data_IF_948667860218
#
_entry.id   IF_948667860218
#
_cell.length_a   1.000
_cell.length_b   1.000
_cell.length_c   1.000
_cell.angle_alpha   90.00
_cell.angle_beta   90.00
_cell.angle_gamma   90.00
#
_symmetry.space_group_name_H-M   'P 1'
#
loop_
_entity.id
_entity.type
_entity.pdbx_description
1 polymer ?
#
# COMPACT_ATOMS: atom_id res chain seq x y z
N UNK A 1 0.79 10.16 16.43
CA UNK A 1 -0.39 11.16 15.69
C UNK A 1 -0.79 9.79 14.70
N UNK A 2 -2.58 9.86 15.07
CA UNK A 2 -2.79 8.39 14.17
C UNK A 2 -3.42 9.54 12.72
N UNK A 3 -2.91 8.43 11.81
CA UNK A 3 -3.21 8.63 10.22
C UNK A 3 -4.14 7.89 9.86
N UNK A 4 -5.67 8.43 8.92
CA UNK A 4 -6.41 7.80 8.58
C UNK A 4 -6.55 6.98 7.42
N UNK A 5 -6.40 5.76 7.57
CA UNK A 5 -6.46 4.51 6.23
C UNK A 5 -7.68 5.00 5.52
N UNK A 6 -7.80 4.87 4.25
CA UNK A 6 -8.72 4.84 3.39
C UNK A 6 -8.46 3.86 2.54
N UNK A 7 -9.23 2.84 2.45
CA UNK A 7 -8.52 1.44 0.90
C UNK A 7 -9.77 1.73 0.22
N UNK A 8 -9.05 1.96 -1.09
CA UNK A 8 -9.91 1.87 -2.48
C UNK A 8 -10.83 0.54 -2.27
N UNK A 9 -11.92 0.61 -2.78
CA UNK A 9 -12.20 -0.79 -3.27
C UNK A 9 -11.93 -1.90 -3.99
N UNK A 10 -11.12 -1.20 -5.37
CA UNK A 10 -10.40 -2.63 -5.80
C UNK A 10 -9.17 -2.92 -5.30
N UNK A 11 -8.47 -1.88 -4.40
CA UNK A 11 -7.80 -2.23 -3.42
C UNK A 11 -7.74 -3.36 -2.86
N UNK A 12 -8.99 -3.23 -1.63
CA UNK A 12 -10.23 -3.96 -0.93
C UNK A 12 -10.20 -5.49 -1.65
N UNK A 13 -10.77 -5.39 -3.11
CA UNK A 13 -10.81 -6.78 -3.51
C UNK A 13 -9.48 -7.57 -4.04
N UNK A 14 -8.80 -6.79 -4.40
CA UNK A 14 -7.45 -7.74 -4.61
C UNK A 14 -6.96 -7.78 -3.42
N UNK A 15 -7.20 -7.20 -1.99
CA UNK A 15 -6.64 -7.75 -0.67
C UNK A 15 -7.04 -9.11 -0.72
N UNK A 16 -8.70 -9.03 -0.44
CA UNK A 16 -9.78 -10.31 0.05
C UNK A 16 -9.33 -11.70 -1.14
N UNK A 17 -8.89 -11.46 -2.28
CA UNK A 17 -8.22 -12.32 -3.18
C UNK A 17 -7.15 -13.57 -2.76
N UNK A 18 -6.41 -12.60 -1.66
CA UNK A 18 -4.92 -12.87 -1.29
C UNK A 18 -5.04 -14.47 -0.48
N UNK A 19 -4.21 -15.39 -0.15
CA UNK A 19 -4.07 -15.98 0.77
C UNK A 19 -4.30 -15.48 2.57
N UNK A 20 -5.13 -16.23 3.19
CA UNK A 20 -5.26 -15.59 4.47
C UNK A 20 -4.08 -15.19 5.31
N UNK A 21 -2.59 -15.90 5.18
CA UNK A 21 -1.14 -15.51 5.97
C UNK A 21 -1.01 -14.39 5.34
N UNK A 22 -1.17 -14.15 3.91
CA UNK A 22 -0.65 -12.89 2.93
C UNK A 22 -1.59 -11.58 3.14
N UNK A 23 -2.89 -11.84 3.54
CA UNK A 23 -3.51 -10.47 4.06
C UNK A 23 -3.47 -10.79 5.38
N UNK A 24 -3.37 -11.47 6.47
CA UNK A 24 -3.23 -10.56 7.31
C UNK A 24 -2.25 -10.01 7.36
N UNK A 25 -0.42 -10.68 7.23
CA UNK A 25 0.69 -9.92 7.20
C UNK A 25 0.22 -8.00 6.10
N UNK A 26 -0.24 -7.98 5.40
CA UNK A 26 -0.45 -6.89 4.75
C UNK A 26 -1.28 -6.11 5.75
N UNK A 27 -1.96 -6.47 6.45
CA UNK A 27 -3.85 -5.74 7.24
C UNK A 27 -2.62 -5.53 8.27
N UNK A 28 -1.50 -5.97 8.71
CA UNK A 28 -0.88 -5.65 10.03
C UNK A 28 -0.16 -4.56 9.45
N UNK A 29 0.63 -4.35 8.05
CA UNK A 29 1.48 -3.33 7.48
C UNK A 29 1.06 -2.43 7.15
N UNK A 30 -0.60 -2.97 6.89
CA UNK A 30 -1.26 -1.09 6.80
C UNK A 30 -2.00 -0.24 8.04
N UNK A 31 -2.08 -1.14 8.99
CA UNK A 31 -2.54 -0.57 10.63
C UNK A 31 -1.11 -0.33 10.72
N UNK A 32 0.32 -0.93 10.78
CA UNK A 32 1.21 -0.11 11.19
C UNK A 32 1.40 1.49 11.02
N UNK A 33 0.93 1.90 9.52
CA UNK A 33 0.98 3.09 8.60
C UNK A 33 0.04 4.37 9.42
N UNK A 34 -0.97 3.96 9.87
CA UNK A 34 -1.59 4.76 10.85
C UNK A 34 -1.40 5.45 12.27
N UNK A 35 -0.07 4.71 12.27
CA UNK A 35 0.74 5.22 13.20
C UNK A 35 2.24 6.04 12.88
N UNK A 36 2.28 5.96 11.35
CA UNK A 36 3.50 6.38 10.54
C UNK A 36 3.54 6.11 9.18
N UNK A 37 3.36 6.83 8.41
CA UNK A 37 3.04 6.27 6.90
C UNK A 37 4.26 6.31 6.31
N UNK A 38 5.59 6.32 7.06
CA UNK A 38 6.63 6.41 6.69
C UNK A 38 7.39 4.74 6.79
N UNK A 39 6.61 4.15 7.67
CA UNK A 39 7.35 2.59 8.96
C UNK A 39 7.58 1.78 7.73
N UNK A 40 8.49 1.10 7.51
CA UNK A 40 8.92 0.13 6.95
C UNK A 40 9.90 0.36 5.42
N UNK A 41 9.71 -0.54 4.38
CA UNK A 41 10.56 -0.29 2.77
C UNK A 41 9.13 0.75 2.47
N UNK A 42 9.44 2.16 2.71
CA UNK A 42 8.31 2.80 1.73
C UNK A 42 9.46 3.69 0.84
N UNK A 43 8.55 3.76 -0.03
CA UNK A 43 9.24 4.39 -1.06
C UNK A 43 8.93 5.18 -1.94
N UNK A 44 9.11 6.62 -1.92
CA UNK A 44 8.15 7.39 -2.87
C UNK A 44 8.43 7.23 -4.35
N UNK A 45 7.36 7.48 -5.43
CA UNK A 45 7.38 7.02 -6.40
C UNK A 45 7.95 8.11 -7.01
N UNK A 46 8.60 8.23 -8.59
CA UNK A 46 8.86 9.50 -9.06
C UNK A 46 7.77 9.96 -9.99
N UNK A 47 7.74 11.12 -9.94
CA UNK A 47 6.54 11.97 -10.43
C UNK A 47 5.25 12.68 -9.84
N UNK A 48 5.30 11.61 -8.80
CA UNK A 48 3.53 12.21 -8.28
C UNK A 48 3.93 12.39 -6.48
N UNK A 49 2.36 12.25 -6.04
CA UNK A 49 2.83 12.09 -4.35
C UNK A 49 2.26 11.07 -3.92
N UNK A 50 2.71 10.12 -4.38
CA UNK A 50 2.37 8.64 -4.33
C UNK A 50 3.73 8.17 -3.84
N UNK A 51 3.27 6.96 -2.58
CA UNK A 51 4.08 6.01 -1.97
C UNK A 51 3.68 4.47 -2.47
N UNK A 52 5.06 4.02 -2.50
CA UNK A 52 4.86 2.27 -2.38
C UNK A 52 5.74 1.70 -0.69
N UNK A 53 4.88 0.85 -0.22
CA UNK A 53 5.03 0.07 1.10
C UNK A 53 5.24 -1.57 0.46
N UNK A 54 6.54 -1.83 0.30
CA UNK A 54 6.51 -3.50 0.32
C UNK A 54 6.57 -4.49 1.52
N UNK A 55 6.33 -5.20 1.45
CA UNK A 55 5.64 -6.51 2.37
C UNK A 55 5.38 -7.73 1.79
N UNK A 56 7.03 -8.27 2.19
CA UNK A 56 7.58 -9.29 1.63
C UNK A 56 7.20 -9.25 -0.02
N UNK A 57 6.28 -9.95 -0.82
CA UNK A 57 6.33 -10.79 -2.08
C UNK A 57 5.24 -9.19 -2.43
N UNK A 58 4.65 -8.58 -1.88
CA UNK A 58 3.85 -7.46 -1.52
C UNK A 58 3.88 -5.96 -2.44
N UNK A 59 3.25 -5.37 -3.11
CA UNK A 59 3.46 -3.95 -2.91
C UNK A 59 2.44 -3.14 -2.60
N UNK A 60 2.04 -2.21 -1.58
CA UNK A 60 0.83 -1.17 -1.44
C UNK A 60 0.74 -0.02 -2.16
N UNK A 61 0.88 0.38 -2.92
CA UNK A 61 0.50 1.83 -3.53
C UNK A 61 -0.42 3.08 -3.08
N UNK A 62 -0.17 3.69 -2.39
CA UNK A 62 -0.84 4.52 -1.59
C UNK A 62 0.04 6.16 -1.68
N UNK A 63 -1.09 7.15 -1.28
CA UNK A 63 -1.41 8.76 -1.55
C UNK A 63 -1.35 9.00 -0.15
N UNK A 64 -0.18 10.10 0.67
CA UNK A 64 -0.81 10.55 1.38
C UNK A 64 -1.50 12.41 1.38
N UNK A 65 -3.00 12.86 2.03
CA UNK A 65 -3.32 13.99 2.20
C UNK A 65 -2.62 14.44 3.73
N UNK A 66 -1.54 15.51 3.44
CA UNK A 66 -1.36 16.24 5.05
C UNK A 66 -2.00 16.77 5.14
N UNK A 67 -3.05 17.80 4.67
CA UNK A 67 -4.16 18.34 5.08
C UNK A 67 -4.96 17.48 6.04
N UNK A 68 -5.32 16.25 5.41
CA UNK A 68 -6.37 15.52 6.27
C UNK A 68 -6.24 14.38 7.28
N UNK A 69 -4.53 14.44 6.89
CA UNK A 69 -4.14 12.71 7.61
C UNK A 69 -4.36 11.51 7.40
N UNK A 70 -5.09 11.89 6.07
CA UNK A 70 -5.30 10.70 5.14
C UNK A 70 -4.75 9.52 4.38
N UNK A 71 -4.04 8.47 4.68
CA UNK A 71 -3.69 8.09 3.72
C UNK A 71 -4.54 7.13 2.92
N UNK A 72 -4.42 7.55 1.66
CA UNK A 72 -5.64 6.28 0.34
C UNK A 72 -4.26 5.19 -0.02
N UNK A 73 -5.28 4.17 0.34
CA UNK A 73 -4.85 2.87 -0.46
C UNK A 73 -5.24 2.48 -1.82
N UNK A 74 -4.63 3.42 -2.45
CA UNK A 74 -5.26 2.68 -4.35
C UNK A 74 -5.34 1.46 -4.43
N UNK A 75 -3.77 0.76 -4.77
CA UNK A 75 -4.26 -0.48 -5.26
C UNK A 75 -2.79 -1.46 -4.15
N UNK A 76 -3.27 -2.74 -4.55
CA UNK A 76 -2.55 -3.37 -3.97
C UNK A 76 -1.88 -4.78 -4.66
N UNK A 77 -0.77 -4.88 -5.09
CA UNK A 77 -0.19 -5.99 -6.17
C UNK A 77 0.90 -7.02 -5.34
N UNK A 78 0.82 -8.06 -5.89
CA UNK A 78 1.96 -8.97 -5.41
C UNK A 78 2.71 -8.85 -6.64
N UNK A 79 3.78 -9.27 -5.80
CA UNK A 79 5.53 -9.30 -7.14
C UNK A 79 5.11 -10.23 -7.91
N UNK A 80 4.53 -9.71 -9.33
CA UNK A 80 4.65 -10.57 -10.43
C UNK A 80 5.99 -10.36 -10.92
N UNK A 81 6.86 -11.22 -11.30
CA UNK A 81 8.15 -11.22 -12.27
C UNK A 81 7.98 -10.72 -13.57
N UNK A 82 6.85 -9.38 -13.60
CA UNK A 82 7.35 -8.86 -14.97
C UNK A 82 7.49 -7.85 -14.86
N UNK A 83 8.75 -7.70 -15.32
CA UNK A 83 9.64 -6.87 -15.65
C UNK A 83 8.77 -6.33 -16.78
N UNK A 84 9.06 -4.91 -16.82
CA UNK A 84 8.44 -4.14 -18.38
C UNK A 84 8.19 -4.69 -19.46
N UNK A 85 6.84 -4.70 -19.92
CA UNK A 85 6.38 -4.94 -21.67
C UNK A 85 5.63 -3.21 -21.89
N UNK A 86 6.38 -2.45 -22.02
CA UNK A 86 6.36 -1.22 -23.05
C UNK A 86 6.19 -1.45 -23.80
N UNK A 87 5.07 -1.60 -24.56
CA UNK A 87 4.70 -1.08 -25.97
C UNK A 87 4.69 0.29 -26.37
#
# INVERSE_FOLDING_TARGET
MNWTVSIKSKARKSLDRFPKKDYLAISAGIKALEANPFIGDVEKMKGEESHKLRIGNYRIMFDLNFREKILYVYEIKRRTTTTYRKR
#
